data_IF_093775377029
#
_entry.id   IF_093775377029
#
_cell.length_a   1.000
_cell.length_b   1.000
_cell.length_c   1.000
_cell.angle_alpha   90.00
_cell.angle_beta   90.00
_cell.angle_gamma   90.00
#
_symmetry.space_group_name_H-M   'P 1'
#
loop_
_entity.id
_entity.type
_entity.pdbx_description
1 polymer ?
#
# COMPACT_ATOMS: atom_id res chain seq x y z
N UNK A 1 -6.96 30.62 -0.62
CA UNK A 1 -6.19 29.81 -1.83
C UNK A 1 -7.19 29.58 -2.88
N UNK A 2 -8.08 28.52 -2.94
CA UNK A 2 -8.57 28.17 -3.17
C UNK A 2 -9.87 29.06 -3.90
N UNK A 3 -10.07 30.36 -3.36
CA UNK A 3 -11.29 31.51 -3.48
C UNK A 3 -10.21 32.31 -4.14
N UNK A 4 -9.26 32.63 -4.14
CA UNK A 4 -8.33 33.68 -4.81
C UNK A 4 -8.16 32.88 -6.53
N UNK A 5 -7.98 31.45 -6.02
CA UNK A 5 -7.29 31.22 -8.07
C UNK A 5 -8.97 31.10 -8.24
N UNK A 6 -10.23 30.96 -7.26
CA UNK A 6 -11.67 31.22 -8.87
C UNK A 6 -11.78 32.47 -9.20
N UNK A 7 -11.07 33.32 -8.65
CA UNK A 7 -11.46 35.20 -9.00
C UNK A 7 -10.62 35.47 -9.86
N UNK A 8 -9.05 34.53 -10.06
CA UNK A 8 -8.24 34.90 -10.72
C UNK A 8 -8.58 34.81 -12.21
N UNK A 9 -7.89 35.63 -13.15
CA UNK A 9 -8.14 35.12 -15.00
C UNK A 9 -7.30 33.74 -14.86
N UNK A 10 -8.15 32.65 -16.12
CA UNK A 10 -7.39 31.63 -16.39
C UNK A 10 -6.27 31.88 -16.73
N UNK A 11 -5.22 31.00 -16.45
CA UNK A 11 -4.17 30.91 -17.17
C UNK A 11 -4.30 30.94 -19.02
N UNK A 12 -3.51 31.38 -19.96
CA UNK A 12 -3.71 31.40 -20.93
C UNK A 12 -3.82 30.22 -21.50
N UNK A 13 -4.47 29.67 -22.06
CA UNK A 13 -5.13 27.73 -22.87
C UNK A 13 -5.40 27.17 -22.01
N UNK A 14 -5.93 27.43 -20.77
CA UNK A 14 -6.71 26.44 -19.57
C UNK A 14 -7.92 26.80 -19.84
N UNK A 15 -8.73 26.07 -20.11
CA UNK A 15 -10.27 26.33 -19.87
C UNK A 15 -10.71 26.47 -18.84
N UNK A 16 -11.86 27.25 -19.17
CA UNK A 16 -12.35 27.76 -16.83
C UNK A 16 -12.23 26.49 -15.79
N UNK A 17 -13.32 25.46 -16.70
CA UNK A 17 -14.00 24.06 -15.66
C UNK A 17 -12.20 23.53 -15.51
N UNK A 18 -11.16 23.63 -16.29
CA UNK A 18 -10.02 22.66 -16.03
C UNK A 18 -9.60 23.81 -14.97
N UNK A 19 -9.64 25.38 -15.05
CA UNK A 19 -8.87 26.24 -14.04
C UNK A 19 -9.40 25.77 -12.53
N UNK A 20 -10.95 25.24 -12.05
CA UNK A 20 -11.49 25.12 -11.02
C UNK A 20 -11.28 23.75 -10.54
N UNK A 21 -10.85 22.67 -11.19
CA UNK A 21 -10.76 21.61 -11.00
C UNK A 21 -9.17 21.34 -10.61
N UNK A 22 -8.39 22.53 -11.10
CA UNK A 22 -6.88 22.77 -10.49
C UNK A 22 -6.84 23.71 -9.09
N UNK A 23 -7.66 24.68 -9.18
CA UNK A 23 -8.30 25.29 -8.09
C UNK A 23 -8.35 23.64 -6.49
N UNK A 24 -9.58 23.04 -6.83
CA UNK A 24 -10.03 22.24 -6.11
C UNK A 24 -8.46 21.08 -5.63
N UNK A 25 -7.96 21.15 -6.79
CA UNK A 25 -6.53 20.00 -6.35
C UNK A 25 -5.84 20.56 -5.43
N UNK A 26 -5.65 21.67 -5.76
CA UNK A 26 -4.64 22.32 -4.97
C UNK A 26 -5.22 22.53 -3.36
N UNK A 27 -6.73 22.91 -3.41
CA UNK A 27 -7.13 22.97 -2.16
C UNK A 27 -6.67 21.37 -1.24
N UNK A 28 -6.94 20.63 -2.05
CA UNK A 28 -6.90 18.69 -1.40
C UNK A 28 -5.38 18.58 -0.72
N UNK A 29 -4.87 18.95 -2.27
CA UNK A 29 -3.32 18.78 -1.87
C UNK A 29 -2.71 19.57 -0.93
N UNK A 30 -3.05 20.46 -0.35
CA UNK A 30 -2.57 21.41 0.80
C UNK A 30 -3.09 21.06 2.01
N UNK A 31 -4.53 20.16 1.92
CA UNK A 31 -4.86 19.74 3.32
C UNK A 31 -4.37 18.42 3.38
N UNK A 32 -4.15 17.77 2.85
CA UNK A 32 -3.37 16.05 2.68
C UNK A 32 -1.64 16.31 3.04
N UNK A 33 -1.12 17.82 2.57
CA UNK A 33 -0.09 17.56 2.98
C UNK A 33 -0.01 18.24 4.24
N UNK A 34 -0.34 18.88 4.52
CA UNK A 34 -0.42 19.75 5.62
C UNK A 34 -0.85 19.08 6.95
N UNK A 35 -2.06 18.13 6.71
CA UNK A 35 -2.96 17.45 7.50
C UNK A 35 -3.76 18.43 8.55
N UNK A 36 -4.03 19.58 7.83
CA UNK A 36 -4.75 20.71 8.64
C UNK A 36 -6.16 20.17 8.83
N UNK A 37 -6.32 19.38 8.11
CA UNK A 37 -7.93 18.28 8.08
C UNK A 37 -7.66 17.25 8.14
N UNK A 38 -8.20 15.54 8.87
CA UNK A 38 -7.89 14.52 8.86
C UNK A 38 -8.28 14.51 6.80
N UNK A 39 -6.89 13.28 6.58
CA UNK A 39 -7.06 13.23 5.07
C UNK A 39 -8.43 12.52 4.31
N UNK A 40 -9.02 11.83 5.58
CA UNK A 40 -10.08 11.43 4.96
C UNK A 40 -11.16 12.14 4.98
N UNK A 41 -11.29 13.42 6.07
CA UNK A 41 -12.25 14.38 5.77
C UNK A 41 -11.71 15.32 4.40
N UNK A 42 -10.77 15.27 4.33
CA UNK A 42 -10.58 16.14 3.07
C UNK A 42 -11.05 15.18 1.81
N UNK A 43 -10.88 14.11 2.16
CA UNK A 43 -10.85 13.03 0.83
C UNK A 43 -12.69 12.96 0.49
N UNK A 44 -13.30 14.24 1.52
CA UNK A 44 -14.55 14.24 1.02
C UNK A 44 -15.23 14.97 0.29
N UNK A 45 -14.17 16.17 -0.01
CA UNK A 45 -14.55 17.68 -0.75
C UNK A 45 -14.85 17.96 -2.32
N UNK A 46 -13.99 16.48 -2.97
CA UNK A 46 -14.59 16.17 -4.55
C UNK A 46 -16.31 15.91 -4.62
N UNK A 47 -16.64 15.27 -3.21
CA UNK A 47 -18.38 14.96 -3.44
C UNK A 47 -19.35 15.88 -3.62
N UNK A 48 -18.84 17.39 -2.30
CA UNK A 48 -19.38 18.80 -2.75
C UNK A 48 -18.95 19.28 -3.66
N UNK A 49 -17.69 19.62 -4.27
CA UNK A 49 -17.30 20.96 -4.76
C UNK A 49 -17.40 20.50 -6.21
N UNK A 50 -16.99 19.18 -6.89
CA UNK A 50 -17.22 19.27 -8.28
C UNK A 50 -18.74 19.25 -8.29
N UNK A 51 -19.66 19.00 -7.83
CA UNK A 51 -21.08 19.35 -8.37
C UNK A 51 -21.63 21.11 -8.05
N UNK A 52 -21.11 21.46 -7.24
CA UNK A 52 -21.39 22.66 -6.84
C UNK A 52 -20.65 23.02 -7.70
N UNK A 53 -19.54 23.36 -8.24
CA UNK A 53 -18.96 24.16 -9.52
C UNK A 53 -19.17 23.68 -10.91
N UNK A 54 -20.29 22.81 -11.39
CA UNK A 54 -21.06 21.78 -12.20
C UNK A 54 -19.68 21.36 -13.22
N UNK A 55 -18.30 20.74 -12.29
CA UNK A 55 -17.32 19.78 -13.23
C UNK A 55 -17.87 18.38 -13.08
N UNK A 56 -18.27 17.63 -12.32
CA UNK A 56 -18.95 16.99 -12.37
C UNK A 56 -19.97 16.99 -11.24
N UNK A 57 -21.39 15.70 -12.01
CA UNK A 57 -22.45 15.60 -11.43
C UNK A 57 -22.65 14.97 -10.24
N UNK A 58 -23.14 15.00 -9.10
CA UNK A 58 -23.05 14.23 -7.95
C UNK A 58 -23.22 12.31 -8.23
N UNK A 59 -23.86 11.89 -9.02
CA UNK A 59 -24.09 10.98 -9.63
C UNK A 59 -22.78 10.08 -9.99
N UNK A 60 -22.38 10.92 -11.04
CA UNK A 60 -20.67 10.68 -11.55
C UNK A 60 -19.95 10.72 -10.36
N UNK A 61 -19.59 11.71 -9.42
CA UNK A 61 -18.33 11.52 -8.84
C UNK A 61 -18.79 10.33 -7.70
N UNK A 62 -20.12 10.26 -7.05
CA UNK A 62 -20.49 9.11 -6.40
C UNK A 62 -20.44 7.81 -6.90
N UNK A 63 -20.59 7.75 -7.97
CA UNK A 63 -20.02 6.16 -8.78
C UNK A 63 -18.49 6.04 -8.57
N UNK A 64 -17.56 6.89 -8.27
CA UNK A 64 -16.40 6.79 -8.26
C UNK A 64 -16.09 6.82 -7.08
N UNK A 65 -16.97 6.94 -6.04
CA UNK A 65 -16.66 6.61 -4.55
C UNK A 65 -17.12 4.62 -4.48
N UNK A 66 -17.81 4.41 -4.69
CA UNK A 66 -18.64 3.02 -4.90
C UNK A 66 -18.17 2.37 -6.16
N UNK A 67 -17.08 2.70 -6.73
CA UNK A 67 -16.33 1.94 -7.75
C UNK A 67 -15.82 0.31 -7.64
N UNK A 68 -15.97 -0.81 -8.42
CA UNK A 68 -16.24 -2.34 -8.15
C UNK A 68 -14.60 -2.34 -7.51
N UNK A 69 -13.62 -1.73 -7.47
CA UNK A 69 -12.58 -1.87 -6.78
C UNK A 69 -12.47 -1.41 -5.62
N UNK A 70 -12.99 -0.31 -5.33
CA UNK A 70 -13.42 0.51 -4.29
C UNK A 70 -14.58 -0.97 -3.05
N UNK A 71 -15.73 -1.11 -3.90
CA UNK A 71 -16.25 -2.91 -3.18
C UNK A 71 -15.30 -4.17 -2.85
N UNK A 72 -14.11 -4.12 -4.12
CA UNK A 72 -13.12 -5.24 -3.31
C UNK A 72 -12.70 -5.13 -2.21
N UNK A 73 -12.13 -3.68 -2.23
CA UNK A 73 -10.92 -3.57 -1.16
C UNK A 73 -11.86 -3.37 0.27
N UNK A 74 -13.29 -3.30 0.24
CA UNK A 74 -14.58 -3.34 1.52
C UNK A 74 -14.28 -4.75 1.47
N UNK A 75 -14.60 -5.52 0.64
CA UNK A 75 -14.69 -6.44 1.00
C UNK A 75 -13.65 -7.73 1.52
N UNK A 76 -12.65 -7.10 0.79
CA UNK A 76 -11.36 -7.48 1.85
C UNK A 76 -11.11 -7.17 3.32
N UNK A 77 -11.36 -6.08 3.42
CA UNK A 77 -11.18 -5.38 4.41
C UNK A 77 -12.31 -6.51 5.72
N UNK A 78 -13.14 -6.83 5.05
CA UNK A 78 -14.13 -7.71 6.27
C UNK A 78 -13.23 -9.13 6.21
N UNK A 79 -12.53 -9.53 4.88
CA UNK A 79 -11.95 -11.00 5.72
C UNK A 79 -11.13 -10.49 6.24
N UNK A 80 -10.56 -9.80 5.70
CA UNK A 80 -8.58 -9.45 6.55
C UNK A 80 -9.39 -9.40 8.39
N UNK A 81 -10.09 -8.41 8.60
CA UNK A 81 -10.88 -8.17 9.67
C UNK A 81 -11.37 -9.60 10.20
N UNK A 82 -11.55 -10.13 10.11
CA UNK A 82 -11.68 -11.86 10.84
C UNK A 82 -10.67 -12.21 10.87
N UNK A 83 -9.52 -12.26 9.95
CA UNK A 83 -8.33 -12.96 10.12
C UNK A 83 -7.60 -12.02 12.04
N UNK A 84 -7.77 -11.08 11.75
CA UNK A 84 -7.42 -10.34 12.72
C UNK A 84 -8.26 -10.76 14.28
N UNK A 85 -9.60 -10.43 14.21
CA UNK A 85 -10.13 -11.04 15.12
C UNK A 85 -10.01 -12.75 15.97
N UNK A 86 -9.31 -13.41 14.79
CA UNK A 86 -8.92 -14.75 14.92
C UNK A 86 -7.91 -14.78 15.91
N UNK A 87 -6.72 -13.97 15.75
CA UNK A 87 -5.27 -13.75 16.05
C UNK A 87 -4.91 -14.71 14.70
N UNK A 88 -5.20 -15.62 13.75
CA UNK A 88 -4.54 -16.49 12.77
C UNK A 88 -3.17 -15.83 12.62
N UNK A 89 -2.91 -14.59 12.10
CA UNK A 89 -1.65 -13.70 11.92
C UNK A 89 -0.18 -14.59 12.65
N UNK A 90 -0.88 -13.93 14.46
CA UNK A 90 0.16 -14.50 15.39
C UNK A 90 0.67 -15.52 15.27
N UNK A 91 -0.12 -16.71 14.77
CA UNK A 91 -0.07 -18.31 15.11
C UNK A 91 0.78 -18.22 13.74
N UNK A 92 0.47 -17.74 12.72
CA UNK A 92 1.29 -17.50 11.57
C UNK A 92 2.92 -16.99 11.57
N UNK A 93 2.31 -15.90 12.64
CA UNK A 93 3.87 -15.17 12.76
C UNK A 93 4.76 -15.89 13.14
N UNK A 94 4.53 -16.85 14.28
CA UNK A 94 5.50 -17.40 15.13
C UNK A 94 5.90 -18.44 14.63
N UNK A 95 4.84 -19.29 13.60
CA UNK A 95 4.96 -20.64 12.78
C UNK A 95 6.23 -20.33 11.81
N UNK A 96 6.20 -19.21 11.18
CA UNK A 96 7.34 -19.09 10.44
C UNK A 96 8.81 -18.80 11.07
N UNK A 97 9.06 -17.52 12.10
CA UNK A 97 9.68 -17.36 12.76
C UNK A 97 10.48 -18.45 13.66
N UNK A 98 10.07 -19.60 13.75
CA UNK A 98 10.44 -20.40 14.38
C UNK A 98 10.87 -21.51 13.48
N UNK A 99 10.65 -21.59 12.47
CA UNK A 99 11.42 -22.30 10.95
C UNK A 99 12.74 -21.66 10.71
N UNK A 100 12.98 -20.57 11.19
CA UNK A 100 14.34 -20.05 10.24
C UNK A 100 15.46 -19.93 11.55
N UNK A 101 15.00 -20.64 12.75
CA UNK A 101 15.90 -20.21 13.72
C UNK A 101 15.90 -19.07 14.85
N UNK A 102 17.16 -19.25 15.62
CA UNK A 102 17.24 -17.87 16.92
C UNK A 102 18.63 -17.50 17.03
N UNK A 103 19.31 -17.54 15.69
CA UNK A 103 20.50 -16.66 15.92
C UNK A 103 19.89 -14.73 16.06
N UNK A 104 20.78 -14.00 16.07
CA UNK A 104 19.99 -12.17 16.23
C UNK A 104 20.18 -12.03 14.43
N UNK A 105 20.49 -13.02 13.71
CA UNK A 105 20.27 -12.51 12.29
C UNK A 105 18.97 -13.10 12.24
N UNK A 106 18.61 -14.71 12.38
CA UNK A 106 17.53 -15.56 11.80
C UNK A 106 16.39 -14.91 12.46
N UNK A 107 16.40 -14.20 13.56
CA UNK A 107 15.51 -13.38 13.90
C UNK A 107 14.96 -12.59 12.90
N UNK A 108 15.85 -11.45 12.82
CA UNK A 108 15.63 -10.48 11.62
C UNK A 108 14.85 -11.34 10.86
N UNK A 109 16.05 -11.86 10.10
CA UNK A 109 15.16 -12.83 8.48
C UNK A 109 14.17 -13.15 8.80
N UNK A 110 13.35 -14.34 10.01
CA UNK A 110 11.93 -14.22 9.97
C UNK A 110 11.02 -13.56 10.70
N UNK A 111 11.36 -12.32 11.33
CA UNK A 111 10.13 -11.18 11.35
C UNK A 111 10.46 -10.57 9.77
N UNK A 112 11.17 -10.44 8.95
CA UNK A 112 11.38 -9.78 7.67
C UNK A 112 10.50 -10.68 6.89
N UNK A 113 10.75 -11.63 6.34
CA UNK A 113 10.17 -12.63 5.52
C UNK A 113 8.45 -13.27 6.28
N UNK A 114 8.17 -12.97 7.69
CA UNK A 114 6.74 -12.88 8.29
C UNK A 114 6.49 -11.85 7.91
N UNK A 115 6.59 -10.92 8.11
CA UNK A 115 6.01 -9.91 7.92
C UNK A 115 5.79 -9.28 6.73
N UNK A 116 6.39 -9.16 5.32
CA UNK A 116 6.44 -9.24 4.29
C UNK A 116 5.33 -10.28 3.80
N UNK A 117 5.27 -11.29 4.17
CA UNK A 117 4.20 -12.28 3.51
C UNK A 117 3.17 -11.89 3.67
N UNK A 118 2.95 -11.76 5.02
CA UNK A 118 1.43 -11.74 5.75
C UNK A 118 0.90 -10.02 4.93
N UNK A 119 1.78 -8.90 4.58
CA UNK A 119 1.42 -7.83 4.20
C UNK A 119 1.11 -8.19 2.64
N UNK A 120 1.53 -9.13 2.08
CA UNK A 120 1.36 -9.37 0.87
C UNK A 120 -0.33 -9.42 0.37
N UNK A 121 -1.03 -9.75 1.79
CA UNK A 121 -2.54 -9.69 1.74
C UNK A 121 -3.24 -8.96 2.69
N UNK A 122 -2.25 -8.37 3.74
CA UNK A 122 -2.69 -7.48 4.78
C UNK A 122 -2.15 -6.28 4.66
N UNK A 123 -3.12 -5.19 4.80
CA UNK A 123 -2.61 -3.67 4.28
C UNK A 123 -1.18 -3.41 5.46
N UNK A 124 -0.15 -3.20 5.04
CA UNK A 124 0.91 -2.63 5.52
C UNK A 124 0.79 -2.09 7.18
N UNK A 125 0.09 -1.34 6.98
CA UNK A 125 -0.13 -0.42 8.76
C UNK A 125 -0.91 -1.26 9.50
N UNK A 126 -1.79 -2.43 9.20
CA UNK A 126 -2.64 -3.42 9.78
C UNK A 126 -1.41 -4.23 10.32
N UNK A 127 -0.82 -4.59 9.32
CA UNK A 127 0.57 -5.72 10.06
C UNK A 127 1.41 -5.53 10.45
N UNK A 128 1.87 -3.94 10.37
CA UNK A 128 2.82 -3.25 11.45
C UNK A 128 2.24 -3.25 13.16
N UNK A 129 0.76 -2.78 13.03
CA UNK A 129 0.25 -2.15 14.44
C UNK A 129 0.43 -4.08 15.39
N UNK A 130 0.16 -4.79 14.44
CA UNK A 130 -0.01 -6.32 14.71
C UNK A 130 1.46 -7.29 14.83
N UNK A 131 2.74 -6.89 14.18
CA UNK A 131 4.20 -7.32 14.26
C UNK A 131 4.78 -6.60 15.27
N UNK A 132 4.54 -5.35 15.56
CA UNK A 132 5.50 -4.42 16.20
C UNK A 132 5.62 -4.98 17.95
N UNK A 133 4.03 -4.78 17.92
CA UNK A 133 3.84 -5.54 19.49
C UNK A 133 4.91 -6.18 20.06
N UNK A 134 4.31 -7.51 18.71
CA UNK A 134 4.91 -8.46 19.30
C UNK A 134 6.18 -9.01 19.30
N UNK A 135 7.37 -8.27 18.95
CA UNK A 135 8.84 -7.77 18.72
C UNK A 135 9.10 -7.11 19.86
N UNK A 136 8.02 -6.29 20.35
CA UNK A 136 8.38 -5.84 21.67
C UNK A 136 8.68 -6.45 23.09
N UNK A 137 7.57 -7.45 22.62
CA UNK A 137 7.33 -8.47 23.98
C UNK A 137 8.12 -9.08 23.84
N UNK A 138 8.50 -9.30 22.65
CA UNK A 138 9.84 -10.91 22.59
C UNK A 138 10.99 -9.80 22.68
N UNK A 139 11.38 -8.89 22.72
CA UNK A 139 12.72 -7.65 23.16
C UNK A 139 12.13 -8.10 24.83
N UNK A 140 11.30 -7.46 25.31
CA UNK A 140 10.76 -7.48 26.39
C UNK A 140 11.36 -8.59 27.32
N UNK A 141 11.18 -10.16 26.94
CA UNK A 141 11.26 -11.31 27.53
C UNK A 141 12.60 -11.64 27.35
N UNK A 142 13.08 -11.48 26.06
CA UNK A 142 14.84 -11.37 26.00
C UNK A 142 15.53 -10.60 27.61
N UNK A 143 15.39 -9.65 27.61
CA UNK A 143 15.80 -8.56 28.67
C UNK A 143 15.44 -9.00 30.12
N UNK A 144 14.24 -9.38 30.06
CA UNK A 144 13.96 -10.19 31.57
C UNK A 144 14.16 -11.63 31.99
N UNK A 145 14.59 -12.24 31.03
CA UNK A 145 15.22 -13.53 31.03
C UNK A 145 17.29 -13.49 30.66
N UNK A 146 17.60 -12.17 30.95
CA UNK A 146 18.98 -11.78 31.03
C UNK A 146 19.89 -11.91 29.84
N UNK A 147 19.09 -11.94 28.57
CA UNK A 147 19.31 -12.03 27.36
C UNK A 147 20.10 -10.48 26.95
N UNK A 148 21.56 -10.22 26.99
CA UNK A 148 21.63 -8.85 26.44
C UNK A 148 21.72 -8.81 25.16
N UNK A 149 20.95 -7.90 24.27
CA UNK A 149 21.21 -7.37 22.90
C UNK A 149 21.69 -5.89 22.48
N UNK A 150 21.93 -5.38 21.90
CA UNK A 150 22.52 -3.91 21.36
C UNK A 150 21.32 -3.33 21.09
N UNK A 151 21.28 -2.33 21.24
CA UNK A 151 20.48 -0.93 20.55
C UNK A 151 19.98 -1.13 19.02
N UNK A 152 21.54 -1.12 18.43
CA UNK A 152 21.44 -1.57 16.61
C UNK A 152 20.75 -2.80 16.48
N UNK A 153 20.99 -3.91 17.26
CA UNK A 153 19.97 -5.35 17.24
C UNK A 153 18.59 -5.15 17.07
N UNK A 154 18.12 -3.95 18.16
CA UNK A 154 16.63 -3.53 18.20
C UNK A 154 16.24 -2.99 17.00
N UNK A 155 16.55 -1.84 16.95
CA UNK A 155 16.92 -0.59 15.51
C UNK A 155 16.64 -1.31 14.47
N UNK A 156 17.26 -2.20 14.11
CA UNK A 156 17.65 -3.11 12.70
C UNK A 156 16.34 -4.52 12.61
N UNK A 157 16.12 -4.58 14.01
CA UNK A 157 14.60 -5.71 13.87
C UNK A 157 13.30 -4.78 13.57
N UNK A 158 13.23 -3.74 14.31
CA UNK A 158 12.17 -2.76 13.86
C UNK A 158 12.17 -2.35 12.91
N UNK A 159 13.18 -1.84 12.06
CA UNK A 159 12.82 -0.88 11.02
C UNK A 159 13.26 -2.38 9.85
N UNK A 160 13.55 -3.51 9.77
CA UNK A 160 13.36 -4.40 9.42
C UNK A 160 11.76 -4.98 8.92
N UNK A 161 11.20 -4.71 9.93
CA UNK A 161 10.02 -5.19 10.12
C UNK A 161 9.15 -4.00 9.26
N UNK A 162 9.22 -3.00 9.68
CA UNK A 162 8.23 -1.57 9.12
C UNK A 162 9.41 -2.01 7.56
N UNK A 163 10.16 -1.76 6.77
CA UNK A 163 10.11 -1.97 5.81
C UNK A 163 9.96 -2.79 4.93
N UNK A 164 9.62 -4.18 5.58
CA UNK A 164 9.27 -5.15 4.92
C UNK A 164 7.72 -5.25 5.10
N UNK A 165 7.33 -4.75 5.76
CA UNK A 165 5.57 -4.07 5.85
C UNK A 165 5.15 -3.62 4.69
N UNK A 166 6.00 -2.54 4.23
CA UNK A 166 6.01 -1.74 3.15
C UNK A 166 5.70 -2.43 1.87
N UNK A 167 7.30 -3.50 1.74
CA UNK A 167 7.46 -3.93 0.52
C UNK A 167 6.30 -5.18 0.41
N UNK A 168 6.07 -5.50 1.53
CA UNK A 168 5.49 -6.91 0.90
C UNK A 168 3.98 -6.46 0.15
N UNK A 169 3.52 -5.74 0.63
CA UNK A 169 2.32 -4.45 0.16
C UNK A 169 2.32 -4.37 -1.24
N UNK A 170 2.92 -3.99 -1.69
CA UNK A 170 3.32 -3.25 -2.96
C UNK A 170 3.26 -4.94 -3.76
N UNK A 171 3.44 -5.99 -3.29
CA UNK A 171 3.10 -7.33 -4.54
C UNK A 171 1.37 -7.62 -4.64
N UNK A 172 0.61 -7.30 -4.21
CA UNK A 172 -1.00 -7.88 -4.65
C UNK A 172 -1.89 -5.82 -4.38
N UNK A 173 -2.81 -5.93 -5.20
CA UNK A 173 -3.81 -5.31 -5.54
C UNK A 173 -4.28 -4.55 -3.87
N UNK A 174 -4.70 -5.69 -3.40
CA UNK A 174 -5.51 -5.67 -2.16
C UNK A 174 -4.69 -4.85 -0.82
N UNK A 175 -3.05 -5.01 -1.02
CA UNK A 175 -2.47 -4.83 -0.14
C UNK A 175 -2.01 -3.62 0.33
N UNK A 176 -2.05 -2.76 -0.84
CA UNK A 176 -1.55 -1.43 -0.70
C UNK A 176 -2.62 -0.22 -1.71
N UNK A 177 -3.72 0.44 -1.07
CA UNK A 177 -4.26 1.48 -1.87
C UNK A 177 -3.83 2.09 -3.07
N UNK A 178 -2.71 2.70 -3.19
CA UNK A 178 -1.89 2.98 -4.59
C UNK A 178 -2.29 1.77 -5.71
N UNK A 179 -2.05 0.66 -5.41
CA UNK A 179 -2.22 -0.98 -6.18
C UNK A 179 -3.09 -0.84 -6.90
N UNK A 180 -4.37 -0.41 -6.03
CA UNK A 180 -5.91 -0.70 -6.64
C UNK A 180 -6.31 0.97 -7.18
N UNK A 181 -6.25 2.37 -6.83
CA UNK A 181 -5.69 3.55 -7.57
C UNK A 181 -5.29 3.30 -8.92
N UNK A 182 -3.99 2.53 -9.16
CA UNK A 182 -3.25 2.36 -10.21
C UNK A 182 -4.39 1.14 -11.40
N UNK A 183 -5.00 0.72 -10.50
CA UNK A 183 -5.46 -0.07 -11.48
C UNK A 183 -7.22 0.37 -11.83
N UNK A 184 -7.84 0.84 -11.11
CA UNK A 184 -8.87 1.55 -11.39
C UNK A 184 -8.46 2.58 -12.73
N UNK A 185 -7.73 3.74 -12.16
CA UNK A 185 -6.99 4.58 -13.14
C UNK A 185 -6.35 4.04 -14.85
N UNK A 186 -5.88 2.91 -14.78
CA UNK A 186 -5.43 2.37 -16.12
C UNK A 186 -7.03 2.00 -16.65
N UNK A 187 -8.17 1.61 -15.91
CA UNK A 187 -9.21 0.73 -16.26
C UNK A 187 -10.07 2.29 -16.96
N UNK A 188 -10.57 3.13 -16.21
CA UNK A 188 -10.60 4.27 -16.51
C UNK A 188 -10.02 5.53 -17.69
N UNK A 189 -9.06 5.45 -17.56
CA UNK A 189 -8.10 6.57 -18.75
C UNK A 189 -7.63 5.78 -19.74
N UNK A 190 -7.46 4.22 -19.92
CA UNK A 190 -6.50 3.72 -21.32
C UNK A 190 -7.63 2.25 -21.24
N UNK A 191 -8.71 2.25 -20.60
CA UNK A 191 -9.67 0.73 -21.04
C UNK A 191 -8.78 -0.66 -20.54
N UNK A 192 -7.69 -0.33 -20.09
CA UNK A 192 -6.97 -2.09 -19.80
C UNK A 192 -7.37 -2.13 -18.45
N UNK A 193 -7.85 -3.48 -18.49
CA UNK A 193 -7.95 -3.81 -17.06
C UNK A 193 -6.47 -5.23 -16.65
N UNK A 194 -6.29 -4.20 -15.28
CA UNK A 194 -5.35 -5.26 -14.43
C UNK A 194 -5.55 -5.80 -13.23
N UNK A 195 -5.88 -6.93 -13.55
CA UNK A 195 -6.51 -8.23 -12.53
C UNK A 195 -5.41 -8.30 -11.81
N UNK A 196 -6.02 -9.17 -10.27
CA UNK A 196 -5.06 -9.66 -9.21
C UNK A 196 -3.84 -10.11 -9.77
N UNK A 197 -3.81 -11.22 -10.36
CA UNK A 197 -3.11 -12.07 -11.09
C UNK A 197 -2.01 -11.41 -11.83
N UNK A 198 -2.09 -10.29 -12.71
CA UNK A 198 -1.74 -9.30 -13.60
C UNK A 198 -0.63 -9.43 -13.18
N UNK A 199 -1.38 -8.43 -11.94
CA UNK A 199 -0.61 -7.11 -11.23
C UNK A 199 0.64 -7.99 -10.47
N UNK A 200 -0.21 -9.02 -9.54
CA UNK A 200 0.82 -10.10 -8.84
C UNK A 200 2.09 -10.27 -9.25
N UNK A 201 2.34 -11.00 -10.84
CA UNK A 201 3.39 -11.10 -11.56
C UNK A 201 3.90 -10.78 -12.00
N UNK A 202 3.57 -9.37 -12.10
CA UNK A 202 4.95 -8.26 -12.27
C UNK A 202 5.56 -7.69 -11.16
N UNK A 203 4.56 -7.33 -10.43
CA UNK A 203 5.19 -6.96 -8.49
C UNK A 203 5.81 -8.02 -8.21
N UNK A 204 5.75 -8.94 -7.89
CA UNK A 204 6.17 -10.24 -6.74
C UNK A 204 7.66 -10.08 -7.13
N UNK A 205 8.57 -10.41 -8.64
CA UNK A 205 9.99 -10.63 -8.58
C UNK A 205 10.36 -9.24 -8.48
N UNK A 206 10.29 -7.97 -8.23
CA UNK A 206 10.29 -7.14 -7.54
C UNK A 206 10.25 -6.77 -5.99
N UNK A 207 9.11 -7.14 -5.39
CA UNK A 207 9.04 -7.32 -3.65
C UNK A 207 9.96 -8.73 -3.77
N UNK A 208 9.96 -9.71 -4.41
CA UNK A 208 11.15 -10.35 -4.21
C UNK A 208 12.57 -9.99 -3.86
N UNK A 209 13.11 -9.27 -4.54
CA UNK A 209 14.73 -8.80 -5.08
C UNK A 209 14.46 -7.70 -3.40
N UNK A 210 13.28 -6.68 -3.67
CA UNK A 210 14.00 -5.96 -2.60
C UNK A 210 13.60 -6.15 -0.94
N UNK A 211 13.16 -7.32 -0.94
CA UNK A 211 13.05 -7.99 0.19
C UNK A 211 14.19 -8.52 0.52
N UNK A 212 14.96 -9.60 -0.32
CA UNK A 212 15.85 -10.15 -0.49
C UNK A 212 17.54 -9.18 -0.08
N UNK A 213 17.17 -8.12 -0.80
CA UNK A 213 18.12 -6.82 -0.81
C UNK A 213 17.99 -6.07 0.74
N UNK A 214 16.86 -5.95 1.20
CA UNK A 214 16.74 -5.69 2.70
C UNK A 214 16.87 -6.74 3.29
N UNK A 215 16.94 -7.74 3.30
CA UNK A 215 17.07 -8.74 4.21
C UNK A 215 18.68 -8.71 4.71
N UNK A 216 19.71 -8.73 3.50
CA UNK A 216 21.49 -8.54 3.21
C UNK A 216 21.50 -7.75 4.27
N UNK A 217 21.09 -6.59 3.68
CA UNK A 217 21.35 -5.59 4.35
C UNK A 217 21.50 -5.35 6.03
N UNK A 218 20.10 -6.00 6.63
CA UNK A 218 19.57 -5.72 7.80
C UNK A 218 20.44 -6.72 9.03
N UNK A 219 20.78 -7.74 8.10
CA UNK A 219 21.28 -8.81 9.08
C UNK A 219 22.63 -8.90 8.27
N UNK A 220 23.17 -8.45 7.75
CA UNK A 220 24.70 -7.83 7.76
C UNK A 220 25.17 -6.52 8.92
N UNK A 221 24.15 -5.80 9.01
CA UNK A 221 24.33 -4.66 10.09
C UNK A 221 24.23 -5.40 11.45
N UNK A 222 24.00 -6.84 11.88
CA UNK A 222 23.94 -7.29 13.09
C UNK A 222 25.37 -8.29 13.03
N UNK A 223 25.87 -8.65 12.19
CA UNK A 223 26.90 -9.68 11.84
C UNK A 223 27.74 -10.30 12.96
N UNK A 224 28.26 -9.13 13.87
CA UNK A 224 28.81 -9.26 14.88
C UNK A 224 28.00 -9.76 16.67
N UNK A 225 26.37 -9.58 16.45
CA UNK A 225 25.48 -9.29 17.69
C UNK A 225 25.90 -10.99 18.17
N UNK A 226 26.16 -10.79 19.27
CA UNK A 226 26.08 -12.45 19.96
C UNK A 226 24.79 -12.41 21.04
N UNK A 227 24.08 -13.38 20.96
CA UNK A 227 22.98 -13.90 22.20
C UNK A 227 23.42 -15.10 22.41
N UNK A 228 22.55 -15.75 23.49
CA UNK A 228 22.23 -16.32 23.83
C UNK A 228 21.13 -17.26 23.05
N UNK A 229 21.44 -18.09 22.24
CA UNK A 229 20.59 -19.09 21.13
C UNK A 229 19.32 -20.29 22.25
N UNK A 230 20.01 -20.80 22.63
CA UNK A 230 19.40 -21.77 23.16
C UNK A 230 18.15 -21.16 24.38
N UNK A 231 18.65 -19.87 24.84
CA UNK A 231 17.41 -19.54 26.03
C UNK A 231 16.69 -18.27 24.90
N UNK A 232 17.06 -17.84 24.02
CA UNK A 232 16.05 -17.27 22.72
C UNK A 232 14.99 -18.45 22.31
N UNK A 233 15.49 -19.85 22.00
CA UNK A 233 14.88 -20.93 21.36
C UNK A 233 13.67 -21.32 22.35
N UNK A 234 14.03 -21.32 23.72
CA UNK A 234 13.31 -21.37 24.84
C UNK A 234 12.23 -20.57 24.76
N UNK A 235 12.43 -18.75 24.85
CA UNK A 235 11.36 -18.13 24.84
C UNK A 235 10.96 -18.12 23.72
N UNK A 236 10.95 -18.39 22.29
CA UNK A 236 9.76 -18.26 21.26
C UNK A 236 9.24 -19.52 20.89
N UNK A 237 10.35 -20.67 21.13
CA UNK A 237 9.16 -21.95 21.71
C UNK A 237 8.05 -22.03 22.61
N UNK A 238 8.10 -21.38 23.97
CA UNK A 238 7.11 -21.79 24.84
C UNK A 238 6.00 -20.87 24.56
N UNK A 239 6.23 -19.26 23.32
CA UNK A 239 5.35 -18.09 22.89
C UNK A 239 3.90 -19.31 22.34
N UNK A 240 4.96 -19.95 21.22
CA UNK A 240 3.84 -20.74 20.13
C UNK A 240 3.76 -21.82 21.13
N UNK A 241 4.01 -22.39 21.68
CA UNK A 241 3.05 -23.26 22.30
C UNK A 241 2.02 -22.72 23.28
N UNK A 242 2.15 -21.56 23.54
CA UNK A 242 1.08 -20.79 24.33
C UNK A 242 0.00 -20.26 23.34
N UNK A 243 0.08 -20.41 22.15
CA UNK A 243 -0.72 -20.56 20.99
C UNK A 243 -1.76 -21.31 20.94
N UNK A 244 -1.62 -23.04 21.24
CA UNK A 244 -1.84 -23.82 21.03
C UNK A 244 -2.56 -24.33 19.93
N UNK A 245 -2.92 -25.64 19.43
CA UNK A 245 -3.84 -26.16 18.14
C UNK A 245 -4.84 -24.87 17.66
N UNK A 246 -4.80 -24.68 16.27
CA UNK A 246 -5.70 -23.82 15.79
C UNK A 246 -7.37 -24.32 15.95
N UNK A 247 -7.55 -23.04 15.88
CA UNK A 247 -9.04 -22.53 16.87
C UNK A 247 -9.98 -22.91 15.29
N UNK A 248 -11.35 -23.06 15.70
CA UNK A 248 -12.14 -22.81 14.40
C UNK A 248 -12.58 -21.96 13.93
N UNK A 249 -12.66 -21.01 14.37
CA UNK A 249 -12.54 -19.52 13.76
C UNK A 249 -11.02 -19.36 12.99
N UNK A 250 -9.77 -19.37 13.35
CA UNK A 250 -8.42 -19.49 12.81
C UNK A 250 -8.82 -20.31 10.90
N UNK A 251 -9.27 -22.06 11.28
CA UNK A 251 -9.37 -22.22 10.44
C UNK A 251 -10.31 -21.84 9.54
N UNK A 252 -11.74 -21.06 9.86
CA UNK A 252 -12.43 -20.50 8.85
C UNK A 252 -12.36 -19.69 8.08
N UNK A 253 -11.62 -18.58 8.86
CA UNK A 253 -10.80 -17.47 8.44
C UNK A 253 -9.45 -17.71 7.53
N UNK A 254 -8.47 -18.77 7.84
CA UNK A 254 -7.66 -19.20 6.55
C UNK A 254 -8.26 -20.12 5.48
N UNK A 255 -9.32 -20.86 5.52
CA UNK A 255 -9.84 -21.30 4.20
C UNK A 255 -10.64 -20.16 3.63
N UNK A 256 -11.43 -19.06 3.77
CA UNK A 256 -12.00 -18.21 3.41
C UNK A 256 -11.13 -17.32 2.63
N UNK A 257 -10.33 -16.88 3.35
CA UNK A 257 -8.85 -15.90 3.18
C UNK A 257 -8.54 -16.73 1.62
N UNK A 258 -8.11 -18.21 2.03
CA UNK A 258 -7.07 -19.11 0.88
C UNK A 258 -8.53 -19.47 -0.56
N UNK A 259 -9.66 -19.47 0.04
CA UNK A 259 -10.33 -19.26 -1.25
C UNK A 259 -10.85 -18.11 -1.70
N UNK A 260 -10.92 -17.12 -1.46
CA UNK A 260 -11.54 -15.63 -2.25
C UNK A 260 -10.01 -15.62 -2.65
N UNK A 261 -9.07 -15.67 -2.40
CA UNK A 261 -8.05 -15.37 -3.00
C UNK A 261 -7.73 -16.48 -4.59
N UNK A 262 -7.73 -17.72 -4.13
CA UNK A 262 -8.07 -18.45 -5.29
C UNK A 262 -8.90 -18.05 -6.19
N UNK A 263 -10.15 -17.30 -6.26
CA UNK A 263 -11.65 -17.19 -6.39
C UNK A 263 -10.64 -16.03 -7.77
N UNK A 264 -10.28 -14.85 -6.88
CA UNK A 264 -9.88 -13.69 -7.26
C UNK A 264 -8.76 -14.06 -8.59
N UNK A 265 -7.67 -14.98 -8.53
CA UNK A 265 -6.57 -15.51 -9.24
C UNK A 265 -7.28 -16.10 -10.43
N UNK A 266 -8.21 -17.11 -10.16
CA UNK A 266 -8.98 -17.71 -11.23
C UNK A 266 -10.03 -16.86 -11.91
N UNK A 267 -10.41 -15.86 -11.82
CA UNK A 267 -11.59 -15.06 -12.04
C UNK A 267 -10.89 -14.70 -13.81
N UNK A 268 -9.93 -14.31 -14.17
CA UNK A 268 -10.21 -13.72 -15.91
C UNK A 268 -10.18 -15.02 -16.28
N UNK A 269 -9.94 -16.49 -16.02
CA UNK A 269 -10.36 -17.61 -17.01
C UNK A 269 -11.84 -18.09 -17.38
N UNK A 270 -12.63 -16.89 -16.56
CA UNK A 270 -14.33 -16.96 -16.76
C UNK A 270 -14.84 -15.99 -16.96
N UNK A 271 -14.40 -14.64 -16.26
CA UNK A 271 -14.77 -13.75 -16.72
C UNK A 271 -14.18 -12.51 -17.45
N UNK A 272 -12.91 -12.85 -17.99
CA UNK A 272 -12.12 -12.06 -19.15
C UNK A 272 -12.43 -10.95 -18.62
N UNK A 273 -13.05 -10.14 -19.44
CA UNK A 273 -12.26 -8.45 -19.38
C UNK A 273 -13.16 -7.98 -17.95
N UNK A 274 -13.89 -8.28 -17.66
CA UNK A 274 -14.84 -8.43 -16.45
C UNK A 274 -14.51 -8.70 -15.04
N UNK A 275 -13.30 -9.47 -15.18
CA UNK A 275 -12.49 -10.25 -14.07
C UNK A 275 -12.22 -9.31 -12.59
N UNK A 276 -12.49 -7.87 -12.99
CA UNK A 276 -12.03 -7.33 -11.82
C UNK A 276 -13.85 -6.77 -11.07
N UNK A 277 -14.75 -7.02 -11.94
CA UNK A 277 -16.49 -6.86 -11.15
C UNK A 277 -16.53 -8.19 -10.18
N UNK A 278 -15.82 -9.16 -10.90
CA UNK A 278 -15.72 -10.61 -10.44
C UNK A 278 -14.75 -10.62 -9.26
N UNK A 279 -14.31 -10.08 -9.31
CA UNK A 279 -13.16 -10.13 -7.56
C UNK A 279 -13.35 -9.40 -6.46
N UNK A 280 -14.36 -8.30 -6.89
CA UNK A 280 -15.34 -7.46 -6.03
C UNK A 280 -16.64 -8.47 -5.67
N UNK A 281 -17.11 -8.68 -6.21
CA UNK A 281 -17.95 -10.04 -6.22
C UNK A 281 -17.57 -10.63 -5.13
N UNK A 282 -16.43 -11.57 -5.68
CA UNK A 282 -16.09 -12.58 -5.24
C UNK A 282 -15.58 -11.97 -3.34
N UNK A 283 -15.26 -10.85 -3.02
CA UNK A 283 -14.32 -10.13 -1.63
C UNK A 283 -15.55 -10.04 -1.09
N UNK A 284 -16.96 -9.70 -1.68
CA UNK A 284 -17.59 -9.58 -0.83
C UNK A 284 -18.57 -10.61 -0.35
N UNK A 285 -18.68 -11.45 -0.87
CA UNK A 285 -19.24 -12.81 -0.84
C UNK A 285 -18.18 -13.58 0.19
N UNK A 286 -17.26 -13.21 0.42
CA UNK A 286 -16.26 -14.17 1.28
C UNK A 286 -16.33 -12.95 2.39
N UNK A 287 -16.29 -11.85 2.40
CA UNK A 287 -16.73 -10.81 3.47
C UNK A 287 -17.83 -10.91 4.50
N UNK A 288 -18.81 -11.45 3.71
CA UNK A 288 -20.42 -11.44 4.06
C UNK A 288 -20.41 -12.80 4.38
N UNK A 289 -19.89 -14.06 4.20
CA UNK A 289 -20.16 -15.53 4.41
C UNK A 289 -19.33 -15.52 6.00
N UNK A 290 -18.74 -14.83 6.99
CA UNK A 290 -18.12 -14.54 8.14
C UNK A 290 -18.95 -14.13 9.06
N UNK A 291 -20.20 -13.68 8.94
CA UNK A 291 -21.18 -13.05 9.45
C UNK A 291 -22.30 -14.24 9.50
N UNK A 292 -22.24 -14.92 8.59
CA UNK A 292 -22.97 -16.40 9.03
C UNK A 292 -22.21 -17.47 9.32
N UNK A 293 -21.24 -18.02 9.85
CA UNK A 293 -20.03 -18.31 10.34
C UNK A 293 -20.47 -18.54 11.84
N UNK A 294 -20.95 -19.48 12.70
CA UNK A 294 -21.15 -19.60 14.11
C UNK A 294 -19.65 -19.95 14.93
N UNK A 295 -19.43 -18.82 15.72
CA UNK A 295 -18.50 -18.82 15.99
C UNK A 295 -18.78 -20.22 17.55
N UNK A 296 -20.00 -19.84 18.41
CA UNK A 296 -20.60 -21.08 19.27
C UNK A 296 -21.89 -20.75 19.03
N UNK A 297 -23.01 -21.24 19.63
CA UNK A 297 -24.66 -21.96 19.76
C UNK A 297 -25.19 -20.22 20.12
N UNK A 298 -24.51 -19.08 20.32
CA UNK A 298 -25.24 -17.73 19.90
C UNK A 298 -24.34 -16.76 19.68
N UNK A 299 -23.24 -16.80 19.13
CA UNK A 299 -22.58 -15.69 18.43
C UNK A 299 -21.87 -16.66 17.24
N UNK A 300 -22.20 -15.15 16.47
CA UNK A 300 -21.45 -15.09 15.11
C UNK A 300 -19.98 -15.10 15.21
N UNK A 301 -19.41 -15.08 14.20
CA UNK A 301 -17.99 -14.78 14.17
C UNK A 301 -17.50 -13.51 13.67
N UNK A 302 -18.01 -12.65 12.86
CA UNK A 302 -18.35 -11.54 12.87
C UNK A 302 -19.21 -10.96 13.27
N UNK A 303 -20.02 -9.96 13.97
CA UNK A 303 -20.92 -8.77 14.23
C UNK A 303 -20.49 -7.77 12.93
N UNK A 304 -21.68 -7.09 12.79
CA UNK A 304 -21.79 -5.63 12.54
C UNK A 304 -20.87 -4.53 13.29
N UNK A 305 -21.07 -4.54 14.94
CA UNK A 305 -20.15 -3.83 15.45
C UNK A 305 -18.39 -3.97 15.45
N UNK A 306 -18.22 -4.92 14.71
CA UNK A 306 -16.59 -5.22 14.12
C UNK A 306 -16.54 -4.75 12.91
N UNK A 307 -17.32 -4.32 12.31
CA UNK A 307 -17.35 -3.23 10.71
C UNK A 307 -16.40 -1.97 10.79
N UNK A 308 -16.88 -1.47 12.78
CA UNK A 308 -15.78 -0.27 12.92
C UNK A 308 -14.88 0.15 12.77
N UNK A 309 -14.06 -1.17 12.92
CA UNK A 309 -12.41 -1.49 12.85
C UNK A 309 -12.07 -1.39 11.31
N UNK A 310 -12.95 -1.56 10.49
CA UNK A 310 -12.40 -1.75 9.21
C UNK A 310 -11.74 -0.13 9.27
N UNK A 311 -11.18 0.30 8.27
CA UNK A 311 -10.24 1.32 7.83
C UNK A 311 -11.32 2.54 6.69
N UNK A 312 -12.64 2.26 6.93
CA UNK A 312 -13.37 3.02 5.92
C UNK A 312 -12.88 4.20 5.06
N UNK A 313 -11.92 5.38 5.68
CA UNK A 313 -11.19 6.42 5.32
C UNK A 313 -10.50 6.27 3.93
N UNK A 314 -9.39 4.93 3.95
CA UNK A 314 -9.17 4.93 2.98
C UNK A 314 -9.82 4.78 1.61
N UNK A 315 -11.32 4.35 2.24
CA UNK A 315 -12.02 4.17 0.40
C UNK A 315 -12.09 5.54 0.10
N UNK A 316 -12.61 6.49 1.42
CA UNK A 316 -12.69 7.81 0.52
C UNK A 316 -11.66 8.33 0.01
N UNK A 317 -10.81 8.04 0.25
CA UNK A 317 -9.14 8.62 -0.41
C UNK A 317 -9.21 7.69 -1.85
N UNK A 318 -9.51 6.96 -2.17
CA UNK A 318 -9.32 6.19 -3.09
C UNK A 318 -10.40 6.63 -3.76
N UNK A 319 -11.54 7.07 -3.46
CA UNK A 319 -12.71 7.43 -4.54
C UNK A 319 -12.46 8.64 -5.03
N UNK A 320 -11.85 9.62 -3.75
CA UNK A 320 -11.40 11.23 -4.12
C UNK A 320 -10.39 11.55 -5.73
N UNK A 321 -9.12 10.44 -5.20
CA UNK A 321 -7.90 10.05 -6.46
C UNK A 321 -8.76 9.57 -7.62
N UNK A 322 -9.98 8.70 -7.44
CA UNK A 322 -10.36 8.61 -8.89
C UNK A 322 -11.33 9.42 -9.71
N UNK A 323 -11.97 9.96 -8.81
CA UNK A 323 -12.63 11.40 -8.82
C UNK A 323 -11.90 12.41 -9.26
N UNK A 324 -10.59 12.74 -8.93
CA UNK A 324 -9.83 13.60 -9.49
C UNK A 324 -9.18 13.27 -10.80
N UNK A 325 -8.46 12.14 -10.74
CA UNK A 325 -8.47 11.58 -12.31
C UNK A 325 -9.39 11.93 -13.24
N UNK A 326 -10.73 11.49 -13.22
CA UNK A 326 -11.42 11.72 -13.70
C UNK A 326 -12.02 13.61 -14.44
N UNK A 327 -12.34 13.94 -13.42
CA UNK A 327 -12.24 15.75 -13.53
C UNK A 327 -10.89 16.41 -14.31
N UNK A 328 -9.86 15.54 -14.16
CA UNK A 328 -8.41 16.33 -14.75
C UNK A 328 -8.86 16.55 -16.22
N UNK A 329 -9.43 15.11 -16.57
CA UNK A 329 -9.22 14.60 -18.15
C UNK A 329 -11.24 15.44 -18.94
N UNK A 330 -11.87 15.30 -18.08
CA UNK A 330 -13.08 15.92 -18.82
C UNK A 330 -13.17 17.51 -18.58
N UNK A 331 -12.13 18.10 -17.61
CA UNK A 331 -12.22 19.53 -17.71
C UNK A 331 -10.76 20.03 -18.41
N UNK A 332 -10.20 19.30 -19.41
CA UNK A 332 -9.30 19.67 -19.91
C UNK A 332 -7.76 20.07 -19.07
N UNK A 333 -8.18 20.03 -17.89
CA UNK A 333 -6.96 20.56 -17.03
C UNK A 333 -5.38 19.12 -17.61
N UNK A 334 -6.03 18.07 -18.13
CA UNK A 334 -5.06 16.84 -18.32
C UNK A 334 -4.20 17.78 -19.64
N UNK A 335 -4.84 17.84 -20.26
CA UNK A 335 -4.55 18.45 -21.68
C UNK A 335 -3.59 19.51 -21.25
N UNK A 336 -4.00 20.56 -20.78
CA UNK A 336 -2.86 21.34 -20.25
C UNK A 336 -1.91 21.61 -19.80
N UNK A 337 -2.07 20.45 -18.94
CA UNK A 337 -0.81 20.12 -17.84
C UNK A 337 0.45 19.32 -19.11
N UNK A 338 -0.33 18.28 -19.96
CA UNK A 338 0.66 17.68 -21.11
C UNK A 338 1.38 18.48 -21.90
N UNK A 339 0.28 19.58 -22.20
CA UNK A 339 1.07 20.67 -22.68
C UNK A 339 2.06 21.68 -22.18
N UNK A 340 1.98 21.79 -21.47
CA UNK A 340 2.85 22.73 -20.51
C UNK A 340 4.19 22.04 -20.16
N UNK A 341 3.84 20.80 -20.28
CA UNK A 341 5.40 19.77 -19.68
C UNK A 341 5.73 19.24 -20.95
N UNK A 342 5.31 19.34 -21.87
CA UNK A 342 5.86 18.76 -23.37
C UNK A 342 7.63 18.98 -23.70
N UNK A 343 8.07 20.22 -22.88
CA UNK A 343 9.45 20.33 -22.71
C UNK A 343 9.82 19.25 -21.89
N UNK A 344 9.71 18.56 -21.00
CA UNK A 344 10.47 17.30 -20.50
C UNK A 344 10.60 16.01 -21.80
N UNK A 345 9.71 15.60 -22.96
CA UNK A 345 9.87 15.50 -23.62
C UNK A 345 11.24 15.01 -24.09
N UNK A 346 12.02 16.68 -24.34
CA UNK A 346 13.28 16.37 -25.04
C UNK A 346 13.97 15.23 -23.69
N UNK A 347 14.01 15.25 -23.13
CA UNK A 347 14.96 14.12 -22.05
C UNK A 347 14.39 12.40 -22.48
N UNK A 348 15.39 11.78 -22.44
CA UNK A 348 15.23 10.59 -23.01
C UNK A 348 14.06 10.07 -22.22
N UNK A 349 13.63 8.79 -22.75
CA UNK A 349 12.26 8.47 -21.77
C UNK A 349 13.14 7.31 -20.17
N UNK A 350 14.02 6.88 -20.46
CA UNK A 350 14.60 6.54 -18.84
C UNK A 350 14.96 7.57 -17.92
N UNK A 351 15.65 8.58 -18.01
CA UNK A 351 15.94 9.73 -17.77
C UNK A 351 14.61 10.13 -16.92
N UNK A 352 13.27 10.39 -17.95
CA UNK A 352 12.08 10.69 -17.25
C UNK A 352 11.52 9.93 -16.06
N UNK A 353 12.00 8.51 -16.47
CA UNK A 353 11.27 7.55 -15.33
C UNK A 353 12.07 7.68 -14.05
N UNK A 354 13.36 7.93 -14.16
CA UNK A 354 14.34 8.29 -12.87
C UNK A 354 13.48 9.52 -12.28
N UNK A 355 13.58 10.72 -12.65
CA UNK A 355 13.48 11.71 -12.29
C UNK A 355 11.98 11.21 -11.87
N UNK A 356 10.55 11.16 -12.35
CA UNK A 356 9.33 10.94 -11.75
C UNK A 356 9.55 9.79 -10.84
N UNK A 357 10.10 8.57 -10.77
CA UNK A 357 9.98 7.61 -9.61
C UNK A 357 10.81 8.50 -8.13
N UNK A 358 11.90 9.01 -8.88
CA UNK A 358 12.63 9.92 -7.71
C UNK A 358 11.94 10.88 -6.90
N UNK A 359 10.92 11.71 -7.51
CA UNK A 359 10.20 12.78 -6.95
C UNK A 359 9.46 12.17 -6.47
N UNK A 360 8.41 11.02 -6.69
CA UNK A 360 7.29 10.23 -6.06
C UNK A 360 7.54 10.10 -5.19
N UNK A 361 9.10 9.03 -4.65
CA UNK A 361 9.47 8.88 -3.73
C UNK A 361 9.84 9.90 -2.46
N UNK A 362 10.25 11.05 -2.89
CA UNK A 362 11.05 11.76 -2.03
C UNK A 362 9.74 12.77 -1.19
N UNK A 363 8.60 12.79 -2.30
CA UNK A 363 7.17 13.51 -1.59
C UNK A 363 6.76 12.48 -1.07
N UNK A 364 6.74 11.27 -1.61
CA UNK A 364 5.83 10.18 -0.23
C UNK A 364 6.25 9.88 1.37
N UNK A 365 8.49 10.01 1.20
CA UNK A 365 8.69 10.53 2.75
C UNK A 365 8.15 11.77 3.42
N UNK A 366 7.74 12.23 2.78
CA UNK A 366 6.87 13.65 3.66
C UNK A 366 5.41 13.84 3.55
N UNK A 367 4.55 12.60 2.78
CA UNK A 367 3.43 12.64 3.02
C UNK A 367 2.65 11.04 2.99
N UNK A 368 1.11 10.75 3.31
CA UNK A 368 0.76 9.66 3.05
C UNK A 368 1.28 8.65 1.43
N UNK A 369 1.38 7.42 1.45
CA UNK A 369 1.51 7.35 0.13
C UNK A 369 0.54 7.06 -1.09
N UNK A 370 -0.65 6.62 -0.15
CA UNK A 370 -2.28 6.82 -0.47
C UNK A 370 -2.65 7.97 -1.40
N UNK A 371 -2.03 9.68 -0.75
CA UNK A 371 -2.26 10.54 -1.08
C UNK A 371 -1.01 11.14 -2.42
N UNK A 372 0.25 10.80 -1.67
CA UNK A 372 0.76 10.86 -3.23
C UNK A 372 0.47 9.96 -4.34
N UNK A 373 -0.10 8.68 -4.11
CA UNK A 373 -1.04 8.10 -5.74
C UNK A 373 -1.57 9.26 -5.90
N UNK A 374 -2.23 9.44 -5.38
CA UNK A 374 -3.82 10.51 -5.77
C UNK A 374 -3.63 11.82 -6.46
N UNK A 375 -2.34 12.44 -6.04
CA UNK A 375 -2.07 12.87 -6.87
C UNK A 375 -1.20 12.91 -8.41
N UNK A 376 -0.30 12.39 -8.08
CA UNK A 376 0.85 11.94 -9.09
C UNK A 376 0.25 11.09 -10.20
N UNK A 377 0.14 10.11 -9.85
CA UNK A 377 -1.02 9.23 -10.96
C UNK A 377 -1.77 9.79 -11.97
N UNK A 378 -2.58 10.64 -11.70
CA UNK A 378 -3.37 11.72 -12.79
C UNK A 378 -2.68 11.91 -13.40
N UNK A 379 -1.99 13.13 -12.72
CA UNK A 379 -1.71 14.12 -13.39
C UNK A 379 0.02 13.10 -14.53
N UNK A 380 0.68 12.51 -14.21
CA UNK A 380 1.31 11.69 -14.81
C UNK A 380 0.95 11.17 -15.78
N UNK A 381 -0.50 10.64 -15.57
CA UNK A 381 -1.23 9.47 -16.99
C UNK A 381 -1.54 10.56 -17.97
N UNK A 382 -2.22 11.62 -17.14
CA UNK A 382 -1.92 12.52 -18.76
C UNK A 382 -1.05 13.01 -19.23
N UNK A 383 0.15 13.25 -18.42
CA UNK A 383 1.41 13.42 -19.45
C UNK A 383 2.00 12.55 -20.08
N UNK A 384 1.70 11.91 -19.85
CA UNK A 384 2.37 10.07 -20.67
C UNK A 384 1.18 9.99 -21.89
N UNK A 385 0.03 10.04 -21.65
CA UNK A 385 -1.11 10.33 -23.05
C UNK A 385 -0.32 11.02 -24.11
N UNK A 386 -0.23 12.47 -23.63
CA UNK A 386 0.25 13.44 -24.42
C UNK A 386 1.62 13.48 -25.04
N UNK A 387 2.39 13.27 -24.03
CA UNK A 387 3.84 12.64 -24.70
C UNK A 387 4.14 11.29 -25.39
N UNK A 388 3.08 10.48 -26.15
CA UNK A 388 3.57 8.86 -26.56
C UNK A 388 4.52 8.23 -25.56
N UNK A 389 4.48 8.63 -24.13
CA UNK A 389 5.25 7.69 -23.02
C UNK A 389 4.15 6.20 -22.44
N UNK A 390 4.93 5.34 -22.60
CA UNK A 390 4.10 3.96 -22.20
C UNK A 390 3.49 4.38 -21.18
N UNK A 391 1.97 4.21 -21.16
CA UNK A 391 1.62 5.04 -20.13
C UNK A 391 1.79 4.13 -18.79
N UNK A 392 1.01 2.33 -18.76
CA UNK A 392 1.02 2.01 -17.49
C UNK A 392 2.30 1.36 -17.13
N UNK A 393 3.40 1.17 -17.73
CA UNK A 393 5.10 1.09 -16.70
C UNK A 393 5.26 2.05 -15.77
N UNK A 394 4.98 3.60 -16.52
CA UNK A 394 5.17 4.61 -16.00
C UNK A 394 4.37 4.87 -14.48
N UNK A 395 3.09 4.62 -14.45
CA UNK A 395 1.96 4.56 -13.40
C UNK A 395 2.58 3.43 -12.39
N UNK A 396 2.51 2.25 -13.03
CA UNK A 396 2.74 1.55 -12.28
C UNK A 396 4.37 1.65 -11.14
N UNK A 397 5.48 2.25 -11.84
CA UNK A 397 6.67 2.95 -11.22
C UNK A 397 6.17 4.16 -10.15
N UNK A 398 5.28 4.95 -10.37
CA UNK A 398 4.57 5.90 -8.94
C UNK A 398 3.93 5.19 -8.29
N UNK A 399 3.16 4.14 -8.71
CA UNK A 399 2.36 3.68 -7.43
C UNK A 399 3.39 2.95 -6.29
N UNK A 400 5.10 2.36 -7.21
CA UNK A 400 5.72 1.37 -6.17
C UNK A 400 6.54 2.47 -5.56
N UNK A 401 6.58 3.30 -5.81
CA UNK A 401 7.64 4.33 -5.72
C UNK A 401 7.18 5.09 -4.56
N UNK A 402 5.34 5.61 -4.47
CA UNK A 402 4.76 6.11 -3.45
C UNK A 402 4.91 5.52 -2.30
N UNK A 403 4.88 3.83 -2.66
CA UNK A 403 4.51 2.69 -1.94
C UNK A 403 5.85 2.04 -0.95
N UNK A 404 6.96 2.81 -1.15
CA UNK A 404 8.22 2.94 -0.82
C UNK A 404 9.06 4.07 -0.06
N UNK A 405 8.70 4.25 0.98
CA UNK A 405 9.03 5.42 1.66
C UNK A 405 9.61 5.09 2.74
N UNK A 406 11.28 5.07 2.94
CA UNK A 406 11.56 4.58 3.85
C UNK A 406 12.76 5.38 5.21
N UNK A 407 12.14 6.43 4.58
CA UNK A 407 13.06 8.14 5.50
C UNK A 407 12.44 8.42 6.60
N UNK A 408 10.86 8.86 6.70
CA UNK A 408 10.99 9.38 7.36
C UNK A 408 9.60 9.09 8.22
N UNK A 409 9.46 9.07 9.38
CA UNK A 409 8.46 8.73 10.28
C UNK A 409 7.02 8.76 9.45
N UNK A 410 6.85 9.72 8.73
CA UNK A 410 4.82 10.47 8.39
C UNK A 410 4.98 9.58 6.78
N UNK A 411 6.02 9.18 6.36
CA UNK A 411 6.05 8.49 5.01
C UNK A 411 5.37 7.37 5.16
N UNK A 412 4.85 6.16 5.91
CA UNK A 412 4.37 5.06 6.41
C UNK A 412 3.93 4.85 7.21
N UNK A 413 2.72 4.47 7.62
CA UNK A 413 2.26 4.23 8.92
C UNK A 413 2.66 3.39 9.66
N UNK A 414 3.70 2.23 9.09
CA UNK A 414 4.61 1.23 9.55
C UNK A 414 6.11 1.87 10.55
N UNK A 415 6.38 2.84 9.43
CA UNK A 415 7.64 4.05 9.75
C UNK A 415 7.00 4.37 11.13
N UNK A 416 5.96 4.88 11.06
CA UNK A 416 5.47 6.16 12.09
C UNK A 416 5.28 5.49 13.57
N UNK A 417 4.99 3.92 13.67
CA UNK A 417 4.66 3.21 14.84
C UNK A 417 6.40 2.42 15.02
N UNK A 418 6.97 2.42 14.58
CA UNK A 418 8.17 2.22 14.64
C UNK A 418 9.10 3.19 15.51
N UNK A 419 9.03 4.68 14.92
CA UNK A 419 9.22 5.50 15.76
C UNK A 419 8.80 6.31 16.88
N UNK A 420 7.55 6.17 17.01
CA UNK A 420 6.56 6.12 18.50
C UNK A 420 6.62 4.98 19.29
N UNK A 421 6.60 4.20 19.17
CA UNK A 421 6.87 2.73 20.23
C UNK A 421 8.02 2.54 20.67
N UNK A 422 8.96 2.13 19.16
CA UNK A 422 10.48 2.20 19.57
C UNK A 422 11.63 2.89 19.82
N UNK A 423 10.99 4.46 19.97
CA UNK A 423 11.86 5.71 20.39
C UNK A 423 13.07 5.58 19.72
N UNK A 424 13.08 5.18 18.53
CA UNK A 424 14.03 5.09 17.32
C UNK A 424 14.29 6.29 16.88
N UNK A 425 15.47 7.26 16.97
CA UNK A 425 16.06 8.03 16.13
C UNK A 425 15.35 8.61 14.94
N UNK A 426 15.51 10.05 14.51
CA UNK A 426 14.89 10.12 12.72
C UNK A 426 16.27 9.97 11.73
N UNK A 427 17.36 10.19 12.55
CA UNK A 427 18.75 9.92 12.49
C UNK A 427 18.78 8.48 11.46
N UNK A 428 18.60 7.74 12.61
CA UNK A 428 18.61 6.06 12.11
C UNK A 428 18.03 5.93 11.12
N UNK A 429 16.54 6.52 11.00
CA UNK A 429 15.37 5.76 10.24
C UNK A 429 16.23 6.61 8.92
N UNK A 430 16.70 7.80 8.74
CA UNK A 430 17.78 8.41 7.20
C UNK A 430 18.38 7.57 7.15
N UNK A 431 19.22 7.40 7.96
CA UNK A 431 20.55 6.40 7.61
C UNK A 431 20.25 5.12 7.48
N UNK A 432 19.48 4.31 7.69
CA UNK A 432 19.18 3.05 7.22
C UNK A 432 18.21 3.07 5.59
N UNK A 433 17.35 3.87 5.63
CA UNK A 433 16.21 4.65 4.68
C UNK A 433 16.85 5.04 3.19
N UNK A 434 17.83 5.65 3.68
CA UNK A 434 18.61 6.10 2.42
C UNK A 434 18.98 5.85 0.97
N UNK A 435 19.88 4.31 1.79
CA UNK A 435 20.39 3.39 1.28
C UNK A 435 19.80 2.03 0.04
N UNK A 436 18.52 2.06 1.29
CA UNK A 436 17.22 1.40 0.49
C UNK A 436 15.99 1.61 -0.50
N UNK A 437 16.12 3.61 -0.58
CA UNK A 437 15.29 4.54 -1.22
C UNK A 437 16.45 4.45 -2.58
N UNK A 438 17.01 4.63 -2.37
CA UNK A 438 18.30 4.76 -3.28
C UNK A 438 18.13 3.21 -4.53
N UNK A 439 18.00 2.32 -3.72
CA UNK A 439 18.38 1.22 -4.05
C UNK A 439 16.69 0.50 -4.97
N UNK A 440 15.98 1.36 -3.90
CA UNK A 440 14.19 1.31 -4.85
C UNK A 440 14.21 1.84 -5.96
N UNK A 441 14.67 3.07 -5.84
CA UNK A 441 14.56 4.10 -6.96
C UNK A 441 15.07 3.28 -8.14
N UNK A 442 17.01 2.77 -8.37
CA UNK A 442 16.92 1.84 -9.55
C UNK A 442 16.47 0.74 -9.90
N UNK A 443 15.62 0.06 -9.01
CA UNK A 443 14.87 -0.84 -8.97
C UNK A 443 13.97 -1.05 -9.59
N UNK A 444 13.04 0.49 -9.13
CA UNK A 444 11.57 0.35 -9.52
C UNK A 444 12.11 1.18 -11.23
N UNK A 445 12.62 1.39 -11.81
CA UNK A 445 13.82 2.27 -12.57
C UNK A 445 13.47 1.71 -13.90
N UNK A 446 14.34 0.24 -13.21
CA UNK A 446 14.96 -1.06 -14.10
C UNK A 446 13.42 -2.30 -14.53
N UNK A 447 12.63 -1.57 -13.64
CA UNK A 447 11.62 -2.29 -13.35
C UNK A 447 10.73 -1.72 -14.48
N UNK A 448 10.04 -0.45 -14.26
CA UNK A 448 9.36 0.31 -15.69
C UNK A 448 9.71 0.43 -16.59
N UNK A 449 11.22 0.32 -16.86
CA UNK A 449 12.05 0.43 -18.22
C UNK A 449 11.55 -0.74 -18.67
N UNK A 450 11.88 -1.80 -17.99
CA UNK A 450 12.51 -2.89 -19.11
C UNK A 450 11.41 -4.49 -18.63
N UNK A 451 11.20 -4.78 -17.30
CA UNK A 451 10.98 -5.64 -17.04
C UNK A 451 9.28 -5.34 -17.08
N UNK A 452 8.41 -4.40 -16.89
CA UNK A 452 7.05 -4.69 -16.86
C UNK A 452 6.46 -4.81 -18.16
N UNK A 453 7.42 -3.97 -19.48
CA UNK A 453 6.83 -4.31 -20.71
C UNK A 453 7.47 -5.60 -21.01
N UNK A 454 8.42 -6.01 -20.37
CA UNK A 454 8.85 -7.77 -21.15
C UNK A 454 7.89 -8.17 -20.22
N UNK A 455 6.84 -8.55 -19.04
CA UNK A 455 6.26 -9.14 -18.34
C UNK A 455 4.56 -9.20 -18.87
N UNK A 456 4.42 -8.01 -19.63
CA UNK A 456 2.71 -7.64 -20.24
C UNK A 456 3.22 -7.02 -21.32
N UNK A 457 3.53 -7.43 -22.67
CA UNK A 457 3.37 -7.29 -23.85
C UNK A 457 2.50 -6.86 -24.37
N UNK A 458 1.17 -7.09 -23.74
CA UNK A 458 -0.13 -7.22 -24.47
C UNK A 458 -1.00 -6.06 -23.84
N UNK A 459 -0.11 -5.58 -22.56
CA UNK A 459 -0.71 -4.67 -21.89
C UNK A 459 -0.59 -3.52 -21.80
N UNK A 460 1.25 -3.14 -22.04
CA UNK A 460 1.94 -1.88 -22.38
C UNK A 460 2.17 -1.37 -22.95
#
# INVERSE_FOLDING_TARGET
MFFIFLVSPAPEGLPDQGKIVAGITLWLVVWWVTEAVSIYATSLLPLALFPITGVLSLRVVGAEYMSPIIILLLGMFLVVLAVEKSGLQRKIAFGIISMFGYSPKRIILGFMICTALISTVIMSTTVAILIIPMVFAILSLLSDNGVKFSTKFKVMLLLGVAFSSSIGSITTLIASPPNLMYAEIVKELFGKTITFGTWSSVAAPLTITMLMISIIYFTGKVRNEQMDETLIRKIIVTEKEKLGKMTREQKASLIILLIVLILMFAAPYWAGDDSYIETAVIAIFGGVSLFVIPKNRTEKFLNWSDVQKVPLGVLFILGAGISLSLAFTTSGLADYLGTKLSALSILPFPVIVILIVSITMIIGNTMSNTATAAIFIPVVASMAALNHWPPLPVLAGITLSSSLAFLLPMGTPPNALVYEQGKIQVKEMIKNGIVLSIIAIIMISIFTIFLYPLLLPEIS
#
